data_IF_942673428474
#
_entry.id   IF_942673428474
#
_cell.length_a   1.000
_cell.length_b   1.000
_cell.length_c   1.000
_cell.angle_alpha   90.00
_cell.angle_beta   90.00
_cell.angle_gamma   90.00
#
_symmetry.space_group_name_H-M   'P 1'
#
loop_
_entity.id
_entity.type
_entity.pdbx_description
1 polymer ?
#
# COMPACT_ATOMS: atom_id res chain seq x y z
N UNK A 1 -14.83 37.26 6.99
CA UNK A 1 -14.94 35.93 7.37
C UNK A 1 -14.07 34.84 6.51
N UNK A 2 -12.87 34.42 6.94
CA UNK A 2 -11.86 33.17 6.14
C UNK A 2 -12.13 31.61 6.47
N UNK A 3 -12.58 31.00 5.57
CA UNK A 3 -12.80 29.85 5.96
C UNK A 3 -11.28 29.25 6.68
N UNK A 4 -11.79 28.37 7.68
CA UNK A 4 -10.43 27.76 8.53
C UNK A 4 -10.79 26.20 7.88
N UNK A 5 -10.17 26.25 6.83
CA UNK A 5 -10.28 25.20 6.11
C UNK A 5 -8.43 24.99 5.39
N UNK A 6 -8.26 24.21 5.23
CA UNK A 6 -6.52 23.79 4.96
C UNK A 6 -6.44 23.09 4.17
N UNK A 7 -5.91 23.23 2.85
CA UNK A 7 -5.34 21.82 2.04
C UNK A 7 -3.83 21.94 1.72
N UNK A 8 -3.19 20.66 1.70
CA UNK A 8 -1.76 20.66 1.47
C UNK A 8 -1.82 19.43 0.78
N UNK A 9 -0.34 19.87 -0.47
CA UNK A 9 -0.06 18.40 -1.16
C UNK A 9 1.47 18.46 -0.83
N UNK A 10 1.78 17.16 -0.73
CA UNK A 10 3.23 16.64 -0.35
C UNK A 10 3.54 15.03 -1.62
N UNK A 11 4.83 16.08 -1.86
CA UNK A 11 5.08 15.07 -3.05
C UNK A 11 6.62 14.34 -2.73
N UNK A 12 6.93 12.71 -2.56
CA UNK A 12 8.30 12.47 -2.62
C UNK A 12 8.59 11.58 -3.26
N UNK A 13 9.91 11.61 -4.48
CA UNK A 13 10.29 10.90 -4.60
C UNK A 13 11.21 9.93 -5.31
N UNK A 14 11.60 9.14 -4.76
CA UNK A 14 12.44 8.20 -4.45
C UNK A 14 12.40 6.44 -4.93
N UNK A 15 13.60 6.30 -4.79
CA UNK A 15 14.12 4.98 -5.18
C UNK A 15 12.90 4.41 -6.76
N UNK A 16 12.33 5.58 -7.58
CA UNK A 16 11.41 4.72 -8.69
C UNK A 16 9.90 4.97 -8.20
N UNK A 17 10.07 5.38 -6.53
CA UNK A 17 8.46 5.62 -6.89
C UNK A 17 8.77 7.18 -6.42
N UNK A 18 7.05 7.59 -6.78
CA UNK A 18 6.60 8.74 -6.15
C UNK A 18 5.11 8.35 -5.46
N UNK A 19 5.49 9.14 -4.70
CA UNK A 19 4.38 9.25 -3.32
C UNK A 19 3.66 10.55 -2.83
N UNK A 20 2.68 10.70 -3.75
CA UNK A 20 2.00 11.73 -3.07
C UNK A 20 0.80 11.97 -1.89
N UNK A 21 1.39 12.72 -1.00
CA UNK A 21 0.19 12.89 0.11
C UNK A 21 -0.59 14.30 0.16
N UNK A 22 -1.82 13.91 0.52
CA UNK A 22 -3.03 15.10 0.20
C UNK A 22 -3.78 14.90 1.31
N UNK A 23 -3.58 16.50 2.04
CA UNK A 23 -4.29 16.70 3.28
C UNK A 23 -5.11 17.78 3.19
N UNK A 24 -6.59 17.68 3.50
CA UNK A 24 -7.55 18.69 3.58
C UNK A 24 -7.99 18.74 5.71
N UNK A 25 -8.08 19.39 5.99
CA UNK A 25 -8.85 19.79 7.45
C UNK A 25 -9.56 20.81 6.85
N UNK A 26 -10.72 20.54 8.13
CA UNK A 26 -11.88 21.49 8.73
C UNK A 26 -11.38 21.73 10.38
N UNK A 27 -11.81 23.23 10.42
CA UNK A 27 -11.86 23.43 12.18
C UNK A 27 -13.14 22.36 12.60
N UNK A 28 -11.96 21.40 13.26
CA UNK A 28 -12.54 20.50 15.05
C UNK A 28 -12.14 21.08 15.92
N UNK A 29 -12.64 20.84 16.63
CA UNK A 29 -12.39 21.00 18.77
C UNK A 29 -11.14 20.03 18.40
N UNK A 30 -11.77 18.59 17.96
CA UNK A 30 -10.80 17.91 18.91
C UNK A 30 -9.88 17.24 17.48
N UNK A 31 -8.86 16.71 17.77
CA UNK A 31 -7.89 15.61 16.77
C UNK A 31 -8.99 14.37 16.12
N UNK A 32 -9.25 14.54 14.87
CA UNK A 32 -9.67 13.42 14.11
C UNK A 32 -8.83 13.44 12.66
N UNK A 33 -8.28 12.01 12.38
CA UNK A 33 -8.13 11.87 11.44
C UNK A 33 -8.15 10.42 10.27
N UNK A 34 -8.86 10.65 9.01
CA UNK A 34 -8.73 9.80 8.01
C UNK A 34 -8.01 9.74 7.39
N UNK A 35 -6.80 8.73 7.42
CA UNK A 35 -6.28 8.27 6.81
C UNK A 35 -6.33 7.39 5.84
N UNK A 36 -6.28 7.31 4.35
CA UNK A 36 -6.58 6.33 3.25
C UNK A 36 -5.05 6.17 2.83
N UNK A 37 -4.99 4.99 2.69
CA UNK A 37 -3.77 4.13 1.91
C UNK A 37 -3.99 3.13 1.19
N UNK A 38 -2.72 2.88 0.42
CA UNK A 38 -3.03 1.73 -0.84
C UNK A 38 -3.23 0.67 -0.02
N UNK A 39 -3.99 -0.12 -0.75
CA UNK A 39 -4.32 -1.85 0.23
C UNK A 39 -3.19 -2.56 0.70
N UNK A 40 -2.07 -2.46 0.43
CA UNK A 40 -0.99 -3.19 0.37
C UNK A 40 0.07 -2.25 1.66
N UNK A 41 -0.60 -1.18 2.24
CA UNK A 41 0.01 -0.58 3.45
C UNK A 41 -1.10 -0.11 4.53
N UNK A 42 -2.13 -0.74 4.27
CA UNK A 42 -3.27 -0.19 5.51
C UNK A 42 -2.74 -0.76 6.82
N UNK A 43 -1.97 -1.50 6.74
CA UNK A 43 -1.48 -2.29 8.16
C UNK A 43 -0.25 -0.50 8.93
N UNK A 44 -0.03 0.18 7.92
CA UNK A 44 0.67 1.14 8.53
C UNK A 44 -0.12 2.64 9.11
N UNK A 45 -1.55 2.42 8.64
CA UNK A 45 -2.37 3.24 8.98
C UNK A 45 -2.53 3.72 10.67
N UNK A 46 -2.22 2.76 11.06
CA UNK A 46 -1.95 3.13 12.76
C UNK A 46 -1.12 4.16 13.20
N UNK A 47 0.20 3.54 12.86
CA UNK A 47 1.60 4.38 12.92
C UNK A 47 1.40 6.13 12.19
N UNK A 48 0.98 5.77 11.04
CA UNK A 48 0.84 7.07 10.10
C UNK A 48 -0.38 7.81 10.96
N UNK A 49 -1.27 7.38 11.34
CA UNK A 49 -2.45 8.45 12.31
C UNK A 49 -1.58 8.64 13.45
N UNK A 50 -0.91 8.25 13.90
CA UNK A 50 -0.34 9.02 15.50
C UNK A 50 0.83 9.46 15.41
N UNK A 51 1.37 9.39 14.07
CA UNK A 51 2.46 10.37 13.59
C UNK A 51 1.68 11.93 13.39
N UNK A 52 0.60 11.71 12.32
CA UNK A 52 -0.26 13.07 12.50
C UNK A 52 -1.09 13.91 13.75
N UNK A 53 -1.07 12.94 14.51
CA UNK A 53 -1.50 13.49 15.74
C UNK A 53 -0.51 13.95 16.53
N UNK A 54 0.80 13.93 16.66
CA UNK A 54 2.13 14.71 16.77
C UNK A 54 2.11 15.96 16.08
N UNK A 55 2.06 15.72 15.12
CA UNK A 55 2.03 17.17 13.83
C UNK A 55 0.89 18.28 14.44
N UNK A 56 -0.48 17.64 14.43
CA UNK A 56 -1.09 18.60 14.41
C UNK A 56 -2.40 18.62 15.70
N UNK A 57 -2.53 18.95 16.34
CA UNK A 57 -3.07 19.53 18.00
C UNK A 57 -4.62 19.32 17.92
N UNK A 58 -5.10 19.61 17.17
CA UNK A 58 -6.62 20.18 16.83
C UNK A 58 -7.04 20.05 15.20
N UNK A 59 -8.58 19.63 15.30
CA UNK A 59 -8.56 19.67 13.77
C UNK A 59 -9.28 18.14 12.89
N UNK A 60 -10.07 18.18 12.14
CA UNK A 60 -10.25 16.80 11.46
C UNK A 60 -9.57 17.12 9.69
N UNK A 61 -8.72 15.97 10.04
CA UNK A 61 -8.31 16.05 8.73
C UNK A 61 -8.43 14.61 7.66
N UNK A 62 -8.37 14.64 6.44
CA UNK A 62 -8.56 13.99 5.54
C UNK A 62 -7.33 13.54 4.76
N UNK A 63 -6.34 12.59 4.72
CA UNK A 63 -5.39 12.14 4.38
C UNK A 63 -5.48 11.34 3.04
N UNK A 64 -5.09 11.45 2.17
CA UNK A 64 -4.92 10.23 1.20
C UNK A 64 -3.41 10.67 0.90
N UNK A 65 -3.05 8.88 0.64
CA UNK A 65 -1.67 8.76 0.02
C UNK A 65 -2.04 7.77 -1.15
N UNK A 66 -1.18 8.07 -2.31
CA UNK A 66 -1.15 7.53 -3.46
C UNK A 66 0.44 7.35 -3.40
N UNK A 67 0.77 6.13 -4.19
CA UNK A 67 1.62 5.60 -4.94
C UNK A 67 1.99 5.14 -6.45
N UNK A 68 2.79 6.20 -7.25
CA UNK A 68 2.91 5.65 -8.34
C UNK A 68 4.59 5.48 -8.80
N UNK A 69 4.93 4.89 -9.51
CA UNK A 69 6.25 4.10 -9.97
C UNK A 69 6.32 2.59 -10.07
N UNK A 70 7.51 2.09 -10.32
CA UNK A 70 7.65 0.68 -10.67
C UNK A 70 9.18 0.48 -10.32
N UNK A 71 9.63 -0.02 -9.53
CA UNK A 71 10.86 -1.06 -9.47
C UNK A 71 9.84 -1.93 -10.04
N UNK A 72 10.46 -2.44 -11.68
CA UNK A 72 8.98 -3.66 -12.30
C UNK A 72 9.66 -4.84 -11.46
N UNK A 73 8.15 -4.46 -11.05
CA UNK A 73 7.65 -6.10 -10.31
C UNK A 73 7.83 -7.53 -10.52
N UNK A 74 9.39 -7.78 -10.67
CA UNK A 74 9.30 -9.18 -11.02
C UNK A 74 8.34 -10.04 -10.60
N UNK A 75 7.65 -10.52 -11.19
CA UNK A 75 6.34 -11.35 -10.75
C UNK A 75 7.26 -12.53 -9.86
N UNK A 76 7.12 -13.12 -8.85
CA UNK A 76 7.24 -13.92 -8.29
C UNK A 76 5.99 -14.70 -7.91
N UNK A 77 6.83 -15.88 -7.95
CA UNK A 77 5.77 -17.30 -7.81
C UNK A 77 5.40 -17.54 -6.02
N UNK A 78 4.64 -17.45 -5.61
CA UNK A 78 4.06 -17.73 -3.99
C UNK A 78 4.29 -19.51 -4.23
N UNK A 79 6.02 -19.82 -3.42
CA UNK A 79 6.29 -21.00 -3.66
C UNK A 79 5.38 -22.05 -2.87
N UNK A 80 4.27 -21.51 -1.97
CA UNK A 80 3.79 -22.19 -0.67
C UNK A 80 2.56 -22.80 -1.39
N UNK A 81 1.85 -22.11 -2.38
CA UNK A 81 0.73 -21.93 -3.06
C UNK A 81 0.63 -23.42 -3.99
N UNK A 82 2.23 -22.57 -4.77
CA UNK A 82 2.73 -23.57 -6.26
C UNK A 82 3.12 -24.99 -5.22
N UNK A 83 3.61 -25.33 -3.96
CA UNK A 83 3.95 -26.39 -4.15
C UNK A 83 2.57 -27.05 -3.11
N UNK A 84 1.23 -26.64 -2.59
CA UNK A 84 0.31 -27.29 -2.60
C UNK A 84 -0.25 -27.68 -3.79
N UNK A 85 -0.61 -26.39 -4.92
CA UNK A 85 -1.39 -27.35 -6.35
C UNK A 85 -0.44 -28.40 -7.05
N UNK A 86 0.92 -28.11 -7.16
CA UNK A 86 1.90 -29.37 -7.36
C UNK A 86 1.86 -30.95 -6.24
N UNK A 87 1.59 -30.95 -5.42
CA UNK A 87 1.23 -31.86 -4.28
C UNK A 87 -0.59 -32.29 -4.59
N UNK A 88 -1.49 -31.46 -4.88
CA UNK A 88 -2.66 -32.17 -5.53
C UNK A 88 -2.98 -32.42 -6.93
N UNK A 89 -2.17 -31.84 -7.69
CA UNK A 89 -2.07 -32.65 -9.00
C UNK A 89 -1.18 -33.54 -8.91
N UNK A 90 -0.11 -34.59 -8.09
CA UNK A 90 0.25 -35.55 -8.30
C UNK A 90 -0.49 -36.36 -7.53
N UNK A 91 -1.38 -36.51 -6.59
CA UNK A 91 -2.44 -36.91 -5.84
C UNK A 91 -3.36 -37.75 -6.99
N UNK A 92 -3.87 -36.07 -7.68
CA UNK A 92 -5.20 -36.70 -8.53
C UNK A 92 -4.04 -37.37 -10.30
N UNK A 93 -3.17 -37.44 -10.52
CA UNK A 93 -2.62 -37.85 -11.84
C UNK A 93 -2.02 -39.15 -11.50
N UNK A 94 -2.08 -39.88 -10.25
CA UNK A 94 -1.89 -41.45 -9.87
C UNK A 94 -3.37 -41.83 -10.04
N UNK A 95 -4.59 -41.34 -10.46
CA UNK A 95 -5.79 -41.79 -10.17
C UNK A 95 -6.76 -41.26 -12.04
N UNK A 96 -6.08 -40.35 -12.45
CA UNK A 96 -6.61 -39.72 -13.32
C UNK A 96 -5.74 -39.41 -14.94
N UNK A 97 -5.42 -39.68 -16.07
CA UNK A 97 -4.85 -39.04 -16.40
C UNK A 97 -5.01 -37.67 -17.21
N UNK A 98 -4.50 -36.37 -16.31
CA UNK A 98 -4.57 -35.31 -17.34
C UNK A 98 -3.85 -34.57 -18.15
N UNK A 99 -2.91 -35.25 -18.56
CA UNK A 99 -1.63 -35.30 -19.92
C UNK A 99 -1.23 -34.07 -18.55
N UNK A 100 -0.07 -33.75 -19.42
CA UNK A 100 1.16 -32.47 -18.87
C UNK A 100 0.73 -31.22 -18.31
N UNK A 101 0.65 -30.68 -17.29
CA UNK A 101 0.56 -29.47 -16.49
C UNK A 101 1.47 -28.43 -17.67
N UNK A 102 0.62 -27.86 -17.84
CA UNK A 102 1.14 -26.57 -19.02
C UNK A 102 1.45 -25.27 -17.90
N UNK A 103 2.73 -24.51 -17.95
CA UNK A 103 2.91 -23.67 -17.02
C UNK A 103 2.72 -22.62 -17.11
N UNK A 104 2.01 -22.00 -18.08
CA UNK A 104 1.30 -21.10 -18.15
C UNK A 104 -0.06 -20.89 -17.63
N UNK A 105 -0.40 -22.21 -17.54
CA UNK A 105 -2.14 -22.49 -17.12
C UNK A 105 -1.59 -22.53 -15.60
N UNK A 106 -0.52 -23.35 -15.12
CA UNK A 106 -0.41 -23.20 -13.76
C UNK A 106 0.63 -21.72 -13.10
N UNK A 107 0.73 -21.26 -13.65
CA UNK A 107 0.71 -19.26 -13.31
C UNK A 107 -0.23 -18.65 -13.20
N UNK A 108 -1.60 -19.52 -13.93
CA UNK A 108 -2.80 -18.35 -13.81
C UNK A 108 -3.63 -19.07 -12.96
N UNK A 109 -2.96 -19.98 -12.19
CA UNK A 109 -3.52 -20.57 -10.82
C UNK A 109 -4.27 -19.65 -9.64
N UNK A 110 -5.08 -19.51 -9.14
CA UNK A 110 -5.18 -18.17 -7.98
C UNK A 110 -3.95 -18.45 -7.02
N UNK A 111 -3.62 -16.87 -6.81
CA UNK A 111 -2.67 -16.32 -6.02
C UNK A 111 -1.13 -17.53 -6.25
N UNK A 112 -0.89 -17.83 -7.33
CA UNK A 112 0.29 -18.54 -7.85
C UNK A 112 1.19 -17.18 -8.07
N UNK A 113 0.75 -16.05 -8.38
CA UNK A 113 1.53 -15.28 -8.98
C UNK A 113 2.14 -14.11 -7.88
N UNK A 114 2.94 -14.20 -7.42
CA UNK A 114 2.85 -12.77 -5.98
C UNK A 114 3.61 -11.54 -7.32
N UNK A 115 3.06 -10.50 -6.95
CA UNK A 115 3.85 -9.08 -6.70
C UNK A 115 4.51 -9.06 -5.37
N UNK A 116 5.95 -9.20 -5.44
CA UNK A 116 6.46 -8.72 -4.15
C UNK A 116 5.90 -7.44 -3.71
N UNK A 117 5.46 -7.80 -2.51
CA UNK A 117 5.58 -6.92 -2.08
C UNK A 117 6.19 -6.10 -1.19
N UNK A 118 6.64 -4.34 -1.70
CA UNK A 118 7.85 -3.53 -1.49
C UNK A 118 8.04 -3.90 0.11
N UNK A 119 9.45 -3.98 0.80
CA UNK A 119 9.44 -3.69 2.06
C UNK A 119 8.54 -2.76 2.35
N UNK A 120 7.56 -3.05 3.60
CA UNK A 120 7.00 -1.77 4.34
C UNK A 120 7.54 -0.69 4.82
N UNK A 121 8.62 -1.79 5.37
CA UNK A 121 9.32 -0.63 6.11
C UNK A 121 10.43 0.47 5.56
N UNK A 122 10.55 0.13 4.62
CA UNK A 122 11.10 1.41 4.01
C UNK A 122 10.00 2.40 3.53
N UNK A 123 9.08 2.05 3.07
CA UNK A 123 8.04 3.21 2.82
C UNK A 123 7.41 3.96 3.69
N UNK A 124 7.79 3.68 5.59
CA UNK A 124 7.01 4.36 6.58
C UNK A 124 7.84 5.76 6.48
N UNK A 125 9.01 5.75 6.62
CA UNK A 125 9.84 6.89 6.53
C UNK A 125 9.22 7.84 5.26
N UNK A 126 9.33 7.47 3.35
CA UNK A 126 8.57 8.31 2.86
C UNK A 126 7.32 9.32 2.88
N UNK A 127 6.46 7.89 4.00
CA UNK A 127 5.09 8.68 3.95
C UNK A 127 5.17 9.79 4.81
N UNK A 128 5.94 9.47 6.06
CA UNK A 128 6.18 10.63 7.29
C UNK A 128 6.67 11.88 6.20
N UNK A 129 7.84 12.04 5.21
CA UNK A 129 8.24 12.76 4.91
C UNK A 129 7.42 13.89 3.66
N UNK A 130 6.37 12.87 3.38
CA UNK A 130 5.28 13.12 2.35
C UNK A 130 3.99 13.84 2.98
N UNK A 131 3.46 13.43 4.24
CA UNK A 131 2.85 14.06 5.27
C UNK A 131 3.55 15.70 5.60
N UNK A 132 5.02 15.47 6.22
CA UNK A 132 5.04 16.84 6.58
C UNK A 132 5.33 17.78 5.53
N UNK A 133 5.34 17.19 4.09
CA UNK A 133 5.45 18.61 3.02
C UNK A 133 4.25 18.86 2.86
N UNK A 134 2.98 18.15 3.47
CA UNK A 134 1.85 18.05 2.64
C UNK A 134 1.12 19.19 3.71
N UNK A 135 1.60 18.91 5.22
CA UNK A 135 1.25 19.62 6.17
C UNK A 135 1.66 21.12 6.51
N UNK A 136 3.14 21.40 5.71
CA UNK A 136 4.07 22.66 5.36
C UNK A 136 3.18 23.13 4.72
N UNK A 137 2.72 22.71 3.70
CA UNK A 137 2.12 23.49 2.15
C UNK A 137 0.16 24.00 2.84
N UNK A 138 0.05 23.40 3.56
CA UNK A 138 -1.49 23.96 4.32
C UNK A 138 -2.28 25.33 5.15
#
# INVERSE_FOLDING_TARGET
MKSMTGYGTGIVEEDGYQIKCEISSVNHRYFEAKVVLPENFENLKVELTQYLRNSCIRGKYYVKIAITGSEDKIPSINMKKADLYIKLYRELSDKVDFGELDFVSFLSLPEILSKETAEQSLFVDKFKRAIDKAVISM
#
